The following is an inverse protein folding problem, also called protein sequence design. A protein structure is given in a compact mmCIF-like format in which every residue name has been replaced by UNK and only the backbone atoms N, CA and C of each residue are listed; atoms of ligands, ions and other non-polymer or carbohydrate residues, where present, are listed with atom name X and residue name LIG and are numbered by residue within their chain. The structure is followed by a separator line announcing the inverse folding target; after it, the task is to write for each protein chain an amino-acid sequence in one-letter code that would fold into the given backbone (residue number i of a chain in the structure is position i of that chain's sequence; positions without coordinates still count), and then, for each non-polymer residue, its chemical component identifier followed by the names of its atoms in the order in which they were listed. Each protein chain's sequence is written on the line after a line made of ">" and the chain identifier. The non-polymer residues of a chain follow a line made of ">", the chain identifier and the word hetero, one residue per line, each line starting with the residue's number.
data_IF_278157780498
#
_entry.id   IF_278157780498
#
_cell.length_a   1.000
_cell.length_b   1.000
_cell.length_c   1.000
_cell.angle_alpha   90.00
_cell.angle_beta   90.00
_cell.angle_gamma   90.00
#
_symmetry.space_group_name_H-M   'P 1'
#
loop_
_entity.id
_entity.type
_entity.pdbx_description
1 polymer ?
#
# COMPACT_ATOMS: atom_id res chain seq x y z
N UNK A 1 13.95 -10.03 4.08
CA UNK A 1 15.41 -9.06 3.96
C UNK A 1 14.65 -7.64 4.82
N UNK A 2 13.36 -7.93 5.08
CA UNK A 2 12.98 -6.38 5.95
C UNK A 2 13.25 -6.81 7.29
N UNK A 3 13.33 -7.78 7.89
CA UNK A 3 13.30 -8.43 9.12
C UNK A 3 15.32 -8.02 9.65
N UNK A 4 16.10 -8.38 8.14
CA UNK A 4 17.06 -8.42 8.56
C UNK A 4 17.82 -6.53 8.35
N UNK A 5 17.21 -6.11 7.66
CA UNK A 5 17.47 -4.59 7.80
C UNK A 5 16.93 -3.63 9.12
N UNK A 6 16.27 -4.61 9.07
CA UNK A 6 15.69 -3.65 10.97
C UNK A 6 16.63 -4.19 11.96
N UNK A 7 16.74 -5.28 12.25
CA UNK A 7 18.20 -5.72 12.66
C UNK A 7 19.44 -5.01 12.94
N UNK A 8 20.17 -4.51 11.58
CA UNK A 8 20.40 -4.15 11.28
C UNK A 8 20.79 -2.35 11.70
N UNK A 9 19.20 -2.06 11.77
CA UNK A 9 19.36 -0.47 12.12
C UNK A 9 18.77 -0.41 13.62
N UNK A 10 18.72 -1.87 14.41
CA UNK A 10 18.78 -1.94 15.79
C UNK A 10 20.72 -2.17 16.88
N UNK A 11 21.00 -2.58 15.79
CA UNK A 11 22.62 -2.68 16.12
C UNK A 11 23.42 -1.30 16.44
N UNK A 12 22.14 -0.48 16.21
CA UNK A 12 22.73 1.06 15.85
C UNK A 12 21.97 1.78 16.99
N UNK A 13 21.34 1.23 17.85
CA UNK A 13 20.58 2.06 19.19
C UNK A 13 19.49 2.82 18.21
N UNK A 14 18.77 2.50 17.43
CA UNK A 14 18.06 3.40 16.92
C UNK A 14 18.41 4.46 16.37
N UNK A 15 19.44 4.87 16.33
CA UNK A 15 19.82 6.77 15.96
C UNK A 15 19.56 6.59 14.84
N UNK A 16 20.15 5.98 14.06
CA UNK A 16 20.11 6.08 12.57
C UNK A 16 18.87 5.86 11.67
N UNK A 17 17.95 5.17 12.41
CA UNK A 17 16.30 5.60 11.97
C UNK A 17 15.73 6.63 12.74
N UNK A 18 16.08 7.10 13.59
CA UNK A 18 15.91 8.17 13.70
C UNK A 18 15.91 9.79 12.88
N UNK A 19 17.37 9.68 12.32
CA UNK A 19 17.37 10.14 11.14
C UNK A 19 17.13 9.66 9.49
N UNK A 20 17.03 8.47 9.06
CA UNK A 20 16.90 8.07 8.37
C UNK A 20 15.43 8.04 7.68
N UNK A 21 14.76 7.95 8.64
CA UNK A 21 13.15 7.49 7.91
C UNK A 21 12.05 9.36 8.03
N UNK A 22 13.03 10.41 8.31
CA UNK A 22 12.28 11.41 7.89
C UNK A 22 13.00 12.06 5.99
N UNK A 23 14.27 11.22 6.18
CA UNK A 23 14.80 11.20 4.35
C UNK A 23 14.13 9.94 3.67
N UNK A 24 13.59 9.39 4.32
CA UNK A 24 12.82 8.26 3.80
C UNK A 24 11.17 9.00 3.37
N UNK A 25 10.69 9.19 4.25
CA UNK A 25 9.29 9.52 4.01
C UNK A 25 9.50 11.21 2.94
N UNK A 26 10.35 12.62 2.97
CA UNK A 26 10.67 13.77 2.00
C UNK A 26 11.03 12.39 0.64
N UNK A 27 11.61 12.06 0.65
CA UNK A 27 12.38 11.25 -0.77
C UNK A 27 10.92 10.74 -1.29
N UNK A 28 10.24 9.87 -0.68
CA UNK A 28 8.70 9.38 -0.88
C UNK A 28 8.25 10.69 -1.93
N UNK A 29 7.94 11.73 -1.16
CA UNK A 29 6.96 13.17 -1.42
C UNK A 29 7.82 13.48 -2.67
N UNK A 30 9.09 13.78 -2.92
CA UNK A 30 9.96 14.55 -3.96
C UNK A 30 9.50 13.60 -5.41
N UNK A 31 9.40 12.01 -4.78
CA UNK A 31 9.18 11.18 -5.97
C UNK A 31 8.18 10.92 -6.37
N UNK A 32 7.10 11.28 -5.34
CA UNK A 32 5.62 11.29 -6.45
C UNK A 32 5.30 12.66 -6.40
N UNK A 33 5.75 13.52 -6.21
CA UNK A 33 5.70 14.83 -7.21
C UNK A 33 6.76 14.79 -8.39
N UNK A 34 7.43 13.85 -8.45
CA UNK A 34 8.07 13.55 -9.59
C UNK A 34 8.08 12.77 -10.55
N UNK A 35 7.07 11.54 -10.35
CA UNK A 35 6.19 10.47 -11.11
C UNK A 35 4.96 11.36 -11.53
N UNK A 36 4.03 12.52 -10.67
CA UNK A 36 2.96 12.94 -11.18
C UNK A 36 3.54 14.09 -12.45
N UNK A 37 4.55 14.88 -12.00
CA UNK A 37 4.92 16.31 -13.22
C UNK A 37 5.86 16.09 -13.99
N UNK A 38 6.78 15.07 -13.96
CA UNK A 38 8.17 15.09 -14.64
C UNK A 38 9.05 15.66 -14.52
N UNK A 39 9.11 16.36 -13.14
CA UNK A 39 9.89 17.70 -13.07
C UNK A 39 10.12 17.57 -10.98
N UNK A 40 11.16 18.23 -10.50
CA UNK A 40 11.95 18.64 -9.09
C UNK A 40 11.45 19.91 -8.95
N UNK A 41 11.67 20.59 -9.40
CA UNK A 41 11.44 22.08 -9.06
C UNK A 41 9.83 22.89 -9.88
N UNK A 42 9.22 23.74 -9.16
CA UNK A 42 8.19 24.24 -9.34
C UNK A 42 8.40 25.24 -10.96
N UNK A 43 7.43 25.13 -12.04
CA UNK A 43 7.63 25.98 -12.80
C UNK A 43 6.77 27.67 -13.04
N UNK A 44 7.93 28.44 -13.13
CA UNK A 44 7.10 29.73 -13.64
C UNK A 44 5.55 30.11 -14.41
N UNK A 45 4.70 30.25 -13.30
CA UNK A 45 3.51 30.12 -14.05
C UNK A 45 2.46 29.20 -13.44
N UNK A 46 2.93 28.28 -12.67
CA UNK A 46 2.44 27.36 -12.38
C UNK A 46 2.56 27.05 -11.10
N UNK A 47 3.34 27.50 -10.27
CA UNK A 47 3.42 27.80 -8.85
C UNK A 47 2.70 27.26 -7.77
N UNK A 48 1.27 28.06 -7.72
CA UNK A 48 0.02 27.76 -7.21
C UNK A 48 -0.52 26.05 -7.44
N UNK A 49 -0.32 25.32 -8.31
CA UNK A 49 -0.19 23.98 -8.88
C UNK A 49 0.16 23.07 -8.19
N UNK A 50 1.60 23.90 -8.51
CA UNK A 50 3.38 22.82 -8.18
C UNK A 50 3.20 23.10 -6.42
N UNK A 51 2.75 23.80 -5.47
CA UNK A 51 2.92 24.05 -4.39
C UNK A 51 1.60 22.82 -3.41
N UNK A 52 0.23 23.25 -4.40
CA UNK A 52 -0.34 22.64 -3.87
C UNK A 52 -0.93 20.87 -4.25
N UNK A 53 0.01 20.60 -5.23
CA UNK A 53 0.38 19.04 -5.45
C UNK A 53 1.34 18.76 -4.74
N UNK A 54 2.37 19.50 -4.16
CA UNK A 54 3.59 19.26 -3.43
C UNK A 54 3.03 18.83 -1.96
N UNK A 55 2.28 20.07 -1.25
CA UNK A 55 1.63 19.59 -0.08
C UNK A 55 0.82 18.42 0.24
N UNK A 56 0.13 17.76 -0.92
CA UNK A 56 -0.47 16.74 -0.95
C UNK A 56 0.65 15.28 -1.25
N UNK A 57 1.68 15.11 -1.90
CA UNK A 57 2.77 14.60 -1.84
C UNK A 57 3.55 14.57 -0.46
N UNK A 58 3.24 15.50 0.42
CA UNK A 58 4.37 15.64 1.35
C UNK A 58 3.25 14.92 2.70
N UNK A 59 1.99 15.36 2.57
CA UNK A 59 1.05 14.59 3.89
C UNK A 59 1.17 13.58 3.85
N UNK A 60 0.37 12.89 2.61
CA UNK A 60 0.13 11.25 2.07
C UNK A 60 1.42 10.28 2.32
N UNK A 61 2.61 10.05 2.37
CA UNK A 61 3.52 9.11 2.99
C UNK A 61 3.27 9.17 4.35
N UNK A 62 3.11 10.15 5.01
CA UNK A 62 2.64 9.90 6.81
C UNK A 62 1.80 9.25 6.82
N UNK A 63 0.37 9.88 6.31
CA UNK A 63 -0.74 9.38 6.26
C UNK A 63 -1.01 8.10 5.80
N UNK A 64 -0.51 7.04 4.92
CA UNK A 64 -0.52 6.46 4.63
C UNK A 64 -0.68 4.62 5.50
N UNK A 65 0.82 5.09 6.45
CA UNK A 65 0.99 3.90 7.29
C UNK A 65 0.02 4.25 8.91
N UNK A 66 -0.93 5.39 9.26
CA UNK A 66 -1.63 6.08 9.96
C UNK A 66 -2.90 5.39 10.23
N UNK A 67 -3.57 5.29 8.53
CA UNK A 67 -4.86 4.65 8.49
C UNK A 67 -4.69 3.27 8.32
N UNK A 68 -3.72 2.40 8.24
CA UNK A 68 -3.47 1.26 8.40
C UNK A 68 -3.09 0.31 9.52
N UNK A 69 -3.50 1.00 10.62
CA UNK A 69 -2.40 0.51 11.96
C UNK A 69 -1.29 0.11 11.95
N UNK A 70 -0.47 0.68 11.61
CA UNK A 70 1.12 0.22 11.30
C UNK A 70 1.73 0.74 12.41
N UNK A 71 1.26 1.44 13.42
CA UNK A 71 2.42 1.65 14.26
C UNK A 71 1.88 1.47 16.12
N UNK A 72 2.87 0.91 16.80
CA UNK A 72 2.23 0.50 18.36
C UNK A 72 3.55 1.10 19.62
N UNK A 73 4.80 0.67 18.86
CA UNK A 73 6.24 0.77 19.75
C UNK A 73 7.50 1.15 18.40
N UNK A 74 8.39 1.88 19.36
CA UNK A 74 9.15 2.11 18.45
C UNK A 74 10.16 0.83 17.38
N UNK A 75 10.42 -0.12 18.06
CA UNK A 75 10.80 -1.92 17.50
C UNK A 75 9.81 -1.64 15.72
N UNK A 76 8.09 -1.78 16.36
CA UNK A 76 7.44 -2.17 15.40
C UNK A 76 7.10 -1.19 14.40
N UNK A 77 7.16 0.31 14.63
CA UNK A 77 7.36 0.69 13.85
C UNK A 77 9.02 0.88 12.52
N UNK A 78 9.92 0.57 13.41
CA UNK A 78 11.23 0.42 12.48
C UNK A 78 10.80 -1.11 11.36
N UNK A 79 9.87 -1.93 12.37
CA UNK A 79 9.90 -3.37 11.31
C UNK A 79 8.84 -2.95 10.49
N UNK A 80 7.55 -2.12 10.98
CA UNK A 80 6.97 -1.77 9.98
C UNK A 80 7.38 -0.81 8.90
N UNK A 81 8.28 0.23 9.11
CA UNK A 81 8.85 0.99 8.31
C UNK A 81 9.66 0.46 7.11
N UNK A 82 10.54 -0.78 7.78
CA UNK A 82 11.54 -1.34 6.90
C UNK A 82 10.69 -1.88 5.81
N UNK A 83 9.59 -2.68 6.63
CA UNK A 83 8.54 -3.90 5.58
C UNK A 83 8.04 -2.80 4.53
N UNK A 84 7.55 -1.36 4.92
CA UNK A 84 6.12 -0.76 3.94
C UNK A 84 6.79 0.61 3.63
N UNK A 85 7.14 1.43 4.18
CA UNK A 85 8.15 2.75 3.45
C UNK A 85 9.05 2.44 2.63
N UNK A 86 10.03 2.17 3.81
CA UNK A 86 11.59 1.90 2.80
C UNK A 86 11.33 1.01 1.36
N UNK A 87 10.26 0.09 1.57
CA UNK A 87 9.97 -0.63 0.35
C UNK A 87 9.49 0.04 -0.43
N UNK A 88 8.64 1.47 0.02
CA UNK A 88 7.88 2.32 -0.88
C UNK A 88 8.69 3.31 -1.63
N UNK A 89 9.62 3.83 -0.56
CA UNK A 89 11.07 4.40 -1.59
C UNK A 89 11.42 3.57 -2.66
N UNK A 90 12.47 2.35 -1.98
CA UNK A 90 12.76 1.59 -3.51
C UNK A 90 12.17 1.02 -4.30
N UNK A 91 10.93 1.15 -4.23
CA UNK A 91 9.68 1.09 -5.40
C UNK A 91 9.79 2.02 -5.91
N UNK A 92 9.58 2.94 -5.42
CA UNK A 92 9.65 4.10 -6.55
C UNK A 92 10.56 4.65 -7.37
N UNK A 93 11.74 4.16 -6.80
CA UNK A 93 13.49 4.83 -7.14
C UNK A 93 13.46 4.01 -8.30
N UNK A 94 13.30 2.40 -8.44
CA UNK A 94 13.33 1.54 -8.79
C UNK A 94 12.59 1.45 -10.21
N UNK A 95 11.57 2.02 -10.22
CA UNK A 95 10.45 1.61 -11.24
C UNK A 95 10.81 3.12 -12.18
N UNK A 96 11.03 3.84 -11.83
CA UNK A 96 11.61 5.33 -12.91
C UNK A 96 12.16 4.74 -14.07
N UNK A 97 12.96 3.84 -14.48
CA UNK A 97 12.84 3.63 -15.64
C UNK A 97 11.75 3.56 -17.05
N UNK A 98 10.92 2.32 -16.32
CA UNK A 98 9.71 2.16 -16.70
C UNK A 98 8.56 2.94 -16.47
N UNK A 99 8.32 3.81 -15.55
CA UNK A 99 7.81 4.93 -15.62
C UNK A 99 7.81 5.93 -16.83
N UNK A 100 9.02 6.61 -16.57
CA UNK A 100 9.34 7.44 -17.53
C UNK A 100 9.58 7.15 -19.17
N UNK A 101 9.97 5.96 -19.33
CA UNK A 101 9.41 5.27 -20.70
C UNK A 101 7.57 5.14 -20.99
N UNK A 102 7.26 4.97 -20.09
CA UNK A 102 5.19 4.88 -20.14
C UNK A 102 4.75 5.94 -20.29
N UNK A 103 5.90 7.32 -19.92
CA UNK A 103 5.05 8.37 -19.80
C UNK A 103 6.01 9.18 -20.56
N UNK A 104 6.54 8.88 -22.12
CA UNK A 104 7.58 9.26 -22.96
C UNK A 104 8.48 10.03 -22.03
N UNK A 105 8.89 10.18 -21.61
CA UNK A 105 9.89 10.98 -20.53
C UNK A 105 11.70 10.65 -20.32
N UNK A 106 12.56 11.41 -20.71
CA UNK A 106 13.77 11.65 -20.99
C UNK A 106 14.32 10.18 -19.92
N UNK A 107 14.79 9.36 -20.12
CA UNK A 107 15.62 8.39 -19.43
C UNK A 107 16.34 9.20 -18.38
N UNK A 108 16.76 8.91 -16.89
CA UNK A 108 17.15 9.84 -15.65
C UNK A 108 18.70 9.30 -16.01
N UNK A 109 19.95 9.47 -16.63
CA UNK A 109 21.13 8.74 -16.85
C UNK A 109 22.23 8.29 -15.16
N UNK A 110 21.69 9.61 -14.76
CA UNK A 110 22.47 9.61 -13.64
C UNK A 110 22.04 8.38 -12.53
N UNK A 111 20.87 8.10 -12.52
CA UNK A 111 20.37 6.87 -11.97
C UNK A 111 19.98 5.64 -12.04
N UNK A 112 20.75 5.46 -13.58
CA UNK A 112 20.75 4.33 -14.50
C UNK A 112 21.23 3.27 -13.77
N UNK A 113 22.29 3.19 -12.60
CA UNK A 113 23.00 2.59 -11.92
C UNK A 113 22.58 1.81 -10.80
N UNK A 114 21.82 3.30 -10.07
CA UNK A 114 20.59 3.00 -9.03
C UNK A 114 19.54 2.31 -8.27
N UNK A 115 18.98 2.79 -9.68
CA UNK A 115 17.47 1.99 -9.88
C UNK A 115 17.51 0.48 -9.74
N UNK A 116 18.82 -0.24 -10.18
CA UNK A 116 18.12 -1.69 -10.44
C UNK A 116 18.50 -2.17 -9.48
N UNK A 117 19.59 -1.89 -8.51
CA UNK A 117 19.97 -2.28 -6.84
C UNK A 117 18.45 -1.26 -5.58
N UNK A 118 17.87 -0.85 -6.29
CA UNK A 118 16.46 -0.22 -5.15
C UNK A 118 15.22 -1.06 -5.85
N UNK A 119 15.23 -1.35 -7.04
CA UNK A 119 14.41 -2.24 -7.27
C UNK A 119 14.53 -3.34 -7.29
N UNK A 120 15.48 -4.37 -7.27
CA UNK A 120 15.84 -5.23 -6.14
C UNK A 120 15.69 -5.52 -4.76
N UNK A 121 16.14 -4.72 -4.43
CA UNK A 121 15.68 -4.02 -2.82
C UNK A 121 14.48 -4.22 -2.57
N UNK A 122 13.78 -3.36 -3.50
CA UNK A 122 12.35 -3.61 -3.25
C UNK A 122 11.27 -4.64 -3.31
N UNK A 123 11.67 -5.43 -4.16
CA UNK A 123 11.30 -6.86 -4.10
C UNK A 123 11.72 -8.33 -3.37
N UNK A 124 13.33 -7.65 -2.49
CA UNK A 124 13.28 -8.44 -1.56
C UNK A 124 12.94 -8.06 -0.17
N UNK A 125 12.44 -6.82 -0.51
CA UNK A 125 12.21 -6.00 1.37
C UNK A 125 10.70 -7.25 1.49
N UNK A 126 9.63 -7.42 0.42
CA UNK A 126 8.35 -7.45 0.72
C UNK A 126 7.56 -7.88 -0.26
N UNK A 127 7.35 -9.76 -0.48
CA UNK A 127 6.14 -10.74 -1.14
C UNK A 127 5.44 -10.07 -2.08
N UNK A 128 4.57 -8.86 -1.82
CA UNK A 128 3.61 -8.47 -2.60
C UNK A 128 4.73 -7.23 -3.40
N UNK A 129 5.28 -6.51 -2.94
CA UNK A 129 6.68 -5.69 -3.91
C UNK A 129 7.06 -6.46 -4.77
N UNK A 130 7.31 -7.48 -4.68
CA UNK A 130 7.83 -8.25 -5.49
C UNK A 130 7.06 -8.80 -7.16
N UNK A 131 5.81 -9.33 -6.63
CA UNK A 131 4.71 -9.66 -7.65
C UNK A 131 3.98 -7.86 -8.22
N UNK A 132 4.00 -7.13 -7.51
CA UNK A 132 3.69 -6.10 -8.03
C UNK A 132 5.03 -5.09 -9.45
N UNK A 133 6.12 -5.60 -9.08
CA UNK A 133 7.32 -5.28 -9.93
C UNK A 133 7.77 -6.06 -11.02
N UNK A 134 7.33 -7.39 -10.42
CA UNK A 134 6.88 -8.31 -12.09
C UNK A 134 6.20 -7.69 -12.97
N UNK A 135 4.60 -7.87 -12.37
CA UNK A 135 3.58 -7.56 -13.15
C UNK A 135 4.15 -6.11 -13.44
N UNK A 136 4.43 -5.06 -13.24
CA UNK A 136 4.83 -3.45 -13.35
C UNK A 136 5.58 -3.82 -14.93
N UNK A 137 6.63 -4.54 -14.51
CA UNK A 137 7.60 -4.69 -16.11
C UNK A 137 6.73 -5.35 -16.85
N UNK A 138 6.47 -6.38 -16.53
CA UNK A 138 5.80 -6.97 -17.80
C UNK A 138 4.44 -6.42 -18.61
N UNK A 139 3.91 -5.74 -17.77
CA UNK A 139 2.88 -4.91 -18.59
C UNK A 139 3.59 -3.61 -19.18
N UNK A 140 4.41 -3.22 -18.53
CA UNK A 140 5.10 -2.22 -19.29
C UNK A 140 5.55 -2.60 -20.58
N UNK A 141 6.24 -3.69 -20.79
CA UNK A 141 7.09 -3.92 -21.64
C UNK A 141 6.44 -4.51 -22.83
N UNK A 142 5.35 -4.78 -22.55
CA UNK A 142 4.07 -5.21 -23.46
C UNK A 142 3.48 -3.93 -24.02
N UNK A 143 3.20 -2.84 -23.50
CA UNK A 143 2.71 -1.65 -23.90
C UNK A 143 4.10 -0.71 -24.89
N UNK A 144 5.40 -1.20 -24.07
CA UNK A 144 6.30 -0.36 -24.98
C UNK A 144 7.12 -1.12 -26.48
N UNK A 145 6.56 -2.44 -26.33
CA UNK A 145 6.97 -3.51 -27.76
C UNK A 145 6.28 -2.88 -28.78
N UNK A 146 4.74 -2.69 -28.45
CA UNK A 146 4.35 -1.54 -29.46
C UNK A 146 4.30 -0.32 -30.18
N UNK A 147 5.50 0.07 -29.58
CA UNK A 147 5.91 0.84 -30.19
C UNK A 147 7.83 0.70 -31.14
N UNK A 148 7.97 -0.02 -31.17
CA UNK A 148 9.19 -0.66 -31.13
C UNK A 148 10.54 -0.28 -30.12
N UNK A 149 10.06 0.06 -29.02
CA UNK A 149 10.94 1.21 -28.19
C UNK A 149 11.15 0.23 -26.62
N UNK A 150 11.95 -0.88 -27.10
CA UNK A 150 12.19 -2.00 -25.93
C UNK A 150 13.86 -1.42 -25.81
N UNK A 151 14.00 -1.06 -25.24
CA UNK A 151 15.45 -0.64 -24.70
C UNK A 151 16.04 -2.13 -23.58
N UNK A 152 17.33 -2.86 -23.78
CA UNK A 152 17.58 -3.79 -23.13
C UNK A 152 17.87 -3.36 -22.34
N UNK A 153 17.51 -2.36 -21.25
CA UNK A 153 17.98 -2.22 -20.12
C UNK A 153 16.48 -2.40 -19.35
N UNK A 154 15.46 -2.63 -19.88
CA UNK A 154 14.43 -2.45 -19.37
C UNK A 154 14.06 -4.42 -19.20
N UNK A 155 14.28 -5.03 -20.39
CA UNK A 155 14.54 -6.39 -20.67
C UNK A 155 15.05 -6.60 -19.28
N UNK A 156 16.93 -6.24 -19.04
CA UNK A 156 17.60 -6.55 -17.84
C UNK A 156 16.40 -6.40 -16.07
N UNK A 157 16.14 -5.27 -16.34
CA UNK A 157 15.26 -5.11 -15.01
C UNK A 157 14.09 -5.91 -14.72
N UNK A 158 13.30 -6.30 -15.89
CA UNK A 158 12.37 -7.83 -15.93
C UNK A 158 12.86 -8.74 -15.71
N UNK A 159 13.82 -8.88 -16.41
CA UNK A 159 14.96 -10.66 -15.73
C UNK A 159 15.33 -10.38 -14.23
N UNK A 160 15.72 -9.27 -13.70
CA UNK A 160 16.14 -8.77 -12.36
C UNK A 160 14.78 -9.75 -11.41
N UNK A 161 13.78 -8.60 -11.91
CA UNK A 161 12.23 -8.93 -11.35
C UNK A 161 11.89 -10.07 -11.28
N UNK A 162 11.91 -10.69 -12.24
CA UNK A 162 11.54 -12.51 -12.26
C UNK A 162 12.02 -13.21 -11.20
N UNK A 163 13.27 -12.84 -11.58
CA UNK A 163 14.21 -13.42 -10.41
C UNK A 163 14.02 -13.50 -8.83
N UNK A 164 14.23 -11.91 -8.41
CA UNK A 164 13.63 -11.78 -7.03
C UNK A 164 12.04 -12.47 -6.84
N UNK A 165 11.27 -12.20 -7.67
CA UNK A 165 9.93 -12.89 -7.41
C UNK A 165 9.90 -14.38 -7.48
N UNK A 166 10.73 -15.39 -8.26
CA UNK A 166 11.17 -17.00 -7.90
C UNK A 166 11.83 -16.81 -6.50
N UNK A 167 12.93 -15.91 -6.15
CA UNK A 167 13.43 -16.51 -5.00
C UNK A 167 12.19 -15.92 -4.19
N UNK A 168 11.72 -14.83 -3.61
CA UNK A 168 10.78 -14.96 -2.86
C UNK A 168 9.80 -15.94 -2.64
N UNK A 169 9.12 -16.57 -3.68
CA UNK A 169 8.18 -17.75 -3.60
C UNK A 169 9.09 -18.48 -3.66
N UNK A 170 10.10 -18.84 -3.72
CA UNK A 170 10.81 -20.30 -3.01
C UNK A 170 11.69 -20.63 -1.69
N UNK A 171 11.23 -18.86 -1.26
CA UNK A 171 11.68 -18.93 0.35
C UNK A 171 10.75 -19.55 1.47
N UNK A 172 11.22 -20.62 2.36
CA UNK A 172 10.77 -21.68 3.02
C UNK A 172 9.60 -20.87 4.01
N UNK A 173 9.70 -19.40 4.41
CA UNK A 173 9.07 -18.91 5.66
C UNK A 173 7.41 -18.75 4.73
N UNK A 174 7.76 -18.74 3.28
CA UNK A 174 6.36 -18.69 2.78
C UNK A 174 5.40 -19.38 2.81
N UNK A 175 5.96 -21.25 2.34
CA UNK A 175 5.69 -21.99 2.28
C UNK A 175 4.91 -22.53 3.76
N UNK A 176 5.92 -22.24 4.92
CA UNK A 176 5.25 -22.64 6.38
C UNK A 176 3.54 -21.71 6.10
N UNK A 177 3.73 -20.91 6.38
CA UNK A 177 2.58 -19.96 6.12
C UNK A 177 1.42 -20.55 5.77
N UNK A 178 2.12 -20.46 4.38
CA UNK A 178 0.50 -21.17 3.13
C UNK A 178 0.19 -22.76 3.54
N UNK A 179 0.98 -23.34 4.34
CA UNK A 179 0.56 -24.92 4.69
C UNK A 179 0.31 -24.85 6.47
N UNK A 180 0.08 -23.70 7.31
CA UNK A 180 -0.58 -23.57 8.49
C UNK A 180 -1.79 -23.12 8.13
N UNK A 181 -2.49 -22.20 7.22
CA UNK A 181 -3.25 -21.77 6.54
C UNK A 181 -4.07 -22.98 6.26
N UNK A 182 -3.74 -23.98 5.57
CA UNK A 182 -4.31 -24.95 4.84
C UNK A 182 -4.88 -25.79 5.96
N UNK A 183 -4.74 -26.13 6.97
CA UNK A 183 -4.52 -27.33 8.04
C UNK A 183 -6.11 -27.34 8.85
N UNK A 184 -6.79 -26.60 8.81
CA UNK A 184 -8.39 -25.90 9.52
C UNK A 184 -9.63 -26.34 8.65
N UNK A 185 -9.03 -26.46 7.43
CA UNK A 185 -10.40 -26.39 6.20
C UNK A 185 -10.85 -27.44 5.50
N UNK A 186 -11.99 -28.19 5.62
CA UNK A 186 -12.21 -29.16 5.19
C UNK A 186 -13.15 -28.98 3.90
N UNK A 187 -13.24 -27.68 3.03
CA UNK A 187 -14.28 -27.41 1.86
C UNK A 187 -13.35 -28.01 0.70
N UNK A 188 -14.30 -27.52 -0.75
CA UNK A 188 -13.63 -27.88 -1.52
C UNK A 188 -13.38 -26.80 -2.30
N UNK A 189 -12.30 -26.79 -3.46
CA UNK A 189 -10.79 -25.93 -3.72
C UNK A 189 -12.30 -24.99 -3.92
N UNK A 190 -12.98 -24.84 -4.70
CA UNK A 190 -13.72 -23.60 -5.23
C UNK A 190 -14.58 -23.13 -4.04
N UNK A 191 -15.12 -23.61 -3.34
CA UNK A 191 -15.81 -22.88 -2.07
C UNK A 191 -14.87 -22.02 -1.12
N UNK A 192 -13.13 -22.82 -1.00
CA UNK A 192 -12.49 -22.07 -0.52
C UNK A 192 -12.07 -20.64 -1.62
N UNK A 193 -12.01 -20.51 -2.66
CA UNK A 193 -11.62 -19.67 -2.90
C UNK A 193 -12.94 -18.58 -2.81
N UNK A 194 -13.84 -19.11 -3.11
CA UNK A 194 -14.96 -18.10 -3.18
C UNK A 194 -15.12 -17.28 -1.65
N UNK A 195 -14.91 -17.78 -0.44
CA UNK A 195 -15.01 -17.35 0.61
C UNK A 195 -13.71 -16.70 0.70
N UNK A 196 -12.52 -16.62 0.56
CA UNK A 196 -11.16 -16.22 0.59
C UNK A 196 -11.45 -14.04 -0.21
N UNK A 197 -12.36 -14.64 -1.73
CA UNK A 197 -12.26 -13.66 -2.10
C UNK A 197 -14.00 -12.89 -1.68
N UNK A 198 -14.57 -13.57 -1.20
CA UNK A 198 -15.69 -12.69 -0.30
C UNK A 198 -15.28 -11.99 0.58
N UNK A 199 -14.37 -12.44 1.66
CA UNK A 199 -13.48 -12.06 2.57
C UNK A 199 -12.68 -10.51 2.39
N UNK A 200 -11.86 -11.01 1.22
CA UNK A 200 -10.80 -9.75 0.60
C UNK A 200 -11.77 -8.70 -0.07
N UNK A 201 -12.97 -8.44 -0.55
CA UNK A 201 -13.75 -7.87 -1.29
C UNK A 201 -14.83 -6.90 -0.03
N UNK A 202 -14.61 -7.29 1.08
CA UNK A 202 -15.80 -6.99 1.95
C UNK A 202 -15.76 -5.63 2.35
N UNK A 203 -13.89 -5.61 2.59
CA UNK A 203 -13.36 -4.34 2.99
C UNK A 203 -13.59 -2.82 2.05
N UNK A 204 -13.61 -3.34 0.47
CA UNK A 204 -13.60 -2.43 -0.68
C UNK A 204 -14.83 -1.70 -0.41
N UNK A 205 -16.37 -2.41 0.32
CA UNK A 205 -17.43 -2.18 0.26
C UNK A 205 -17.84 -1.43 1.76
N UNK A 206 -16.85 -1.57 2.99
CA UNK A 206 -17.03 -1.32 3.96
C UNK A 206 -16.05 0.30 4.43
N UNK A 207 -14.46 -0.20 4.59
CA UNK A 207 -13.52 0.70 4.82
C UNK A 207 -12.73 1.70 3.71
N UNK A 208 -12.61 0.77 3.12
CA UNK A 208 -11.98 1.11 1.84
C UNK A 208 -12.70 1.62 0.76
N UNK A 209 -14.29 2.42 0.96
CA UNK A 209 -15.00 3.25 -0.14
C UNK A 209 -14.38 4.34 -0.72
N UNK A 210 -13.61 5.00 -0.33
CA UNK A 210 -12.95 5.70 -0.95
C UNK A 210 -12.22 5.57 -1.89
N UNK A 211 -11.29 4.76 -1.79
CA UNK A 211 -10.63 4.30 -2.50
C UNK A 211 -11.36 3.58 -4.32
N UNK A 212 -12.50 3.04 -4.09
CA UNK A 212 -13.79 2.13 -4.73
C UNK A 212 -13.80 3.66 -5.70
N UNK A 213 -14.34 4.08 -4.73
CA UNK A 213 -15.19 5.53 -5.62
C UNK A 213 -14.30 6.42 -6.28
N UNK A 214 -13.50 6.59 -5.75
CA UNK A 214 -11.74 8.17 -6.35
C UNK A 214 -11.38 7.01 -7.66
N UNK A 215 -11.25 5.60 -7.61
CA UNK A 215 -10.61 5.00 -8.88
C UNK A 215 -11.77 4.86 -10.22
N UNK A 216 -13.69 4.78 -9.26
CA UNK A 216 -14.37 4.80 -10.63
C UNK A 216 -14.65 6.41 -10.98
N UNK A 217 -14.82 7.57 -10.04
CA UNK A 217 -14.33 8.39 -10.72
C UNK A 217 -13.47 8.93 -12.02
N UNK A 218 -12.20 8.64 -11.82
CA UNK A 218 -11.25 8.64 -12.61
C UNK A 218 -11.72 7.73 -13.85
N UNK A 219 -12.02 6.51 -13.70
CA UNK A 219 -12.77 5.96 -14.76
C UNK A 219 -13.95 6.70 -15.62
N UNK A 220 -14.45 7.19 -14.90
CA UNK A 220 -15.53 7.30 -15.50
C UNK A 220 -15.54 9.42 -16.20
N UNK A 221 -14.13 9.75 -15.68
CA UNK A 221 -14.02 10.88 -16.70
C UNK A 221 -13.04 10.50 -17.82
N UNK A 222 -12.21 9.52 -17.73
CA UNK A 222 -11.46 9.09 -19.18
C UNK A 222 -12.68 8.51 -19.87
N UNK A 223 -13.61 7.76 -19.42
CA UNK A 223 -14.56 7.21 -20.06
C UNK A 223 -15.46 8.25 -20.96
N UNK A 224 -15.67 9.64 -20.49
CA UNK A 224 -16.04 11.04 -20.96
C UNK A 224 -15.53 11.58 -22.32
N UNK A 225 -13.60 11.41 -22.12
CA UNK A 225 -13.00 11.76 -23.01
C UNK A 225 -12.60 10.88 -23.96
N UNK A 226 -12.62 9.29 -23.43
CA UNK A 226 -11.97 8.46 -24.53
C UNK A 226 -13.41 7.51 -24.40
N UNK A 227 -14.31 7.66 -24.72
CA UNK A 227 -15.68 6.45 -25.14
C UNK A 227 -15.09 5.06 -25.72
N UNK A 228 -16.16 4.75 -25.55
CA UNK A 228 -16.27 2.94 -25.21
C UNK A 228 -17.17 2.56 -26.45
N UNK A 229 -17.31 1.30 -27.24
CA UNK A 229 -18.47 1.29 -28.11
C UNK A 229 -20.02 1.03 -27.30
N UNK A 230 -19.88 0.88 -25.68
CA UNK A 230 -20.84 0.74 -24.96
C UNK A 230 -20.98 1.91 -23.57
N UNK A 231 -20.49 2.91 -24.18
CA UNK A 231 -20.31 4.38 -23.29
C UNK A 231 -21.61 4.30 -22.49
N UNK A 232 -22.57 4.52 -22.86
CA UNK A 232 -23.45 4.52 -21.89
C UNK A 232 -23.76 3.72 -20.81
N UNK A 233 -23.89 2.59 -20.99
CA UNK A 233 -23.70 1.54 -20.19
C UNK A 233 -22.68 1.27 -19.41
N UNK A 234 -21.28 1.07 -19.72
CA UNK A 234 -20.58 1.07 -19.20
C UNK A 234 -20.19 2.33 -17.80
N UNK A 235 -20.99 3.82 -18.23
CA UNK A 235 -21.25 5.54 -17.52
C UNK A 235 -22.10 4.82 -16.53
N UNK A 236 -23.33 3.99 -16.80
CA UNK A 236 -24.62 3.63 -15.32
C UNK A 236 -23.85 2.79 -14.78
N UNK A 237 -22.94 1.81 -15.60
CA UNK A 237 -22.26 0.47 -14.34
C UNK A 237 -21.22 0.96 -13.68
N UNK A 238 -20.22 1.75 -14.24
CA UNK A 238 -19.54 2.42 -13.36
C UNK A 238 -19.99 3.27 -12.41
N UNK A 239 -20.81 4.31 -13.11
CA UNK A 239 -21.44 5.50 -12.21
C UNK A 239 -21.86 4.80 -10.32
N UNK A 240 -22.95 3.63 -11.12
CA UNK A 240 -23.86 2.78 -9.94
C UNK A 240 -22.94 2.42 -8.74
N UNK A 241 -21.61 1.68 -9.27
CA UNK A 241 -20.50 1.24 -8.11
C UNK A 241 -20.12 2.67 -7.73
N UNK A 242 -19.63 3.42 -8.11
CA UNK A 242 -19.11 4.84 -7.80
C UNK A 242 -19.53 4.93 -6.54
N UNK A 243 -21.04 5.35 -6.72
CA UNK A 243 -22.21 5.98 -5.38
C UNK A 243 -22.47 4.42 -5.11
N UNK A 244 -22.53 3.53 -4.94
CA UNK A 244 -22.86 2.18 -3.89
C UNK A 244 -21.83 2.34 -3.11
N UNK A 245 -20.28 2.67 -3.34
CA UNK A 245 -19.48 2.00 -2.35
C UNK A 245 -19.67 2.64 -1.24
N UNK A 246 -19.64 4.36 -1.09
CA UNK A 246 -20.18 5.04 -0.27
C UNK A 246 -21.39 4.86 0.46
N UNK A 247 -22.44 3.99 -0.27
CA UNK A 247 -23.83 4.10 0.32
C UNK A 247 -23.97 2.76 0.55
N UNK A 248 -22.95 1.26 0.55
CA UNK A 248 -23.26 -0.04 0.93
C UNK A 248 -23.66 -0.02 2.88
N UNK A 249 -23.51 0.92 3.49
CA UNK A 249 -23.17 0.63 4.66
C UNK A 249 -24.46 1.18 5.07
N UNK A 250 -25.12 2.29 4.52
CA UNK A 250 -26.23 2.76 4.66
C UNK A 250 -27.55 1.75 4.49
N UNK A 251 -27.46 1.42 3.20
CA UNK A 251 -28.17 0.39 2.20
C UNK A 251 -28.67 -0.91 2.83
N UNK A 252 -27.79 -1.23 4.02
CA UNK A 252 -28.23 -2.48 4.48
C UNK A 252 -28.39 -3.78 3.61
N UNK A 253 -27.05 -3.47 2.56
CA UNK A 253 -26.64 -4.54 1.74
C UNK A 253 -26.27 -6.04 2.12
N UNK A 254 -26.85 -7.16 1.78
CA UNK A 254 -26.42 -8.54 2.17
C UNK A 254 -25.08 -8.69 2.11
N UNK A 255 -24.28 -8.44 3.70
CA UNK A 255 -22.77 -8.71 3.52
C UNK A 255 -21.94 -10.16 2.76
N UNK A 256 -21.53 -10.15 2.53
CA UNK A 256 -20.37 -11.46 1.91
C UNK A 256 -20.25 -11.73 2.46
N UNK A 257 -20.41 -11.97 4.09
CA UNK A 257 -20.18 -13.06 5.08
C UNK A 257 -21.47 -13.89 5.88
N UNK A 258 -22.53 -13.56 4.64
CA UNK A 258 -23.63 -14.25 5.82
C UNK A 258 -23.84 -15.81 5.18
N UNK A 259 -23.80 -16.70 6.03
CA UNK A 259 -24.21 -18.57 5.35
C UNK A 259 -25.25 -18.30 5.31
N UNK A 260 -26.25 -18.32 4.90
CA UNK A 260 -27.56 -18.17 4.44
C UNK A 260 -28.39 -19.15 3.46
N UNK A 261 -28.58 -19.75 2.79
CA UNK A 261 -28.71 -20.54 1.30
C UNK A 261 -29.56 -19.69 0.51
N UNK A 262 -30.42 -18.51 1.16
CA UNK A 262 -30.67 -17.22 0.27
C UNK A 262 -30.24 -16.41 0.48
N UNK A 263 -29.18 -16.25 1.39
CA UNK A 263 -27.97 -15.11 1.30
C UNK A 263 -26.95 -15.91 0.65
N UNK A 264 -26.67 -16.54 0.13
CA UNK A 264 -25.64 -16.51 -0.48
C UNK A 264 -25.69 -16.56 -2.11
N UNK A 265 -26.87 -16.87 -2.65
CA UNK A 265 -27.23 -15.95 -4.11
C UNK A 265 -26.97 -14.47 -4.04
N UNK A 266 -27.46 -14.13 -3.53
CA UNK A 266 -27.10 -12.47 -3.58
C UNK A 266 -25.45 -11.95 -2.70
N UNK A 267 -25.32 -12.83 -1.78
CA UNK A 267 -23.93 -12.03 -1.99
C UNK A 267 -22.84 -13.07 -3.00
N UNK A 268 -23.11 -13.46 -3.59
CA UNK A 268 -22.82 -14.50 -4.53
C UNK A 268 -22.55 -13.05 -6.06
N UNK A 269 -24.02 -12.68 -6.37
CA UNK A 269 -24.11 -11.51 -7.11
C UNK A 269 -23.93 -10.24 -6.99
N UNK A 270 -23.62 -9.95 -5.43
CA UNK A 270 -22.85 -8.66 -5.29
C UNK A 270 -21.27 -8.94 -5.22
N UNK A 271 -20.70 -10.38 -5.10
CA UNK A 271 -18.96 -10.15 -5.19
C UNK A 271 -18.73 -10.16 -6.84
N UNK A 272 -20.13 -10.87 -7.73
CA UNK A 272 -19.37 -10.79 -9.16
C UNK A 272 -19.53 -9.17 -9.53
N UNK A 273 -20.88 -8.37 -8.97
CA UNK A 273 -20.75 -7.02 -9.30
C UNK A 273 -19.67 -6.14 -9.11
N UNK A 274 -18.75 -6.60 -7.87
CA UNK A 274 -17.81 -6.05 -7.72
C UNK A 274 -16.16 -6.42 -8.58
N UNK A 275 -16.30 -7.82 -9.00
CA UNK A 275 -15.73 -7.53 -10.24
C UNK A 275 -15.26 -7.25 -10.66
N UNK A 276 -16.75 -7.73 -11.69
CA UNK A 276 -17.00 -7.15 -12.88
C UNK A 276 -16.77 -5.31 -13.29
N UNK A 277 -17.03 -4.32 -11.69
CA UNK A 277 -16.51 -2.98 -11.80
C UNK A 277 -15.40 -2.96 -12.10
N UNK A 278 -14.72 -3.70 -11.65
CA UNK A 278 -13.04 -3.13 -11.40
C UNK A 278 -12.29 -3.84 -12.72
N UNK A 279 -12.99 -4.42 -13.67
CA UNK A 279 -13.02 -5.12 -14.75
C UNK A 279 -13.40 -3.81 -15.74
N UNK A 280 -14.45 -3.44 -15.53
CA UNK A 280 -14.73 -2.52 -16.41
C UNK A 280 -14.26 -1.19 -15.90
N UNK A 281 -13.74 -0.76 -14.75
CA UNK A 281 -12.52 -0.42 -14.82
C UNK A 281 -11.54 -0.23 -15.96
N UNK A 282 -10.89 -1.29 -15.46
CA UNK A 282 -9.35 -1.70 -16.33
C UNK A 282 -9.87 -1.83 -18.00
N UNK A 283 -11.01 -2.02 -18.47
CA UNK A 283 -11.07 -1.82 -20.14
C UNK A 283 -11.01 0.03 -20.00
N UNK A 284 -11.79 0.65 -19.26
CA UNK A 284 -11.75 2.02 -19.67
C UNK A 284 -10.75 2.90 -19.61
N UNK A 285 -9.26 2.22 -18.95
CA UNK A 285 -7.67 2.84 -18.79
C UNK A 285 -7.28 2.20 -20.14
N UNK A 286 -7.75 1.01 -20.29
CA UNK A 286 -6.99 0.34 -21.79
C UNK A 286 -7.76 0.87 -22.86
N UNK A 287 -8.79 1.38 -22.79
CA UNK A 287 -9.25 2.32 -23.99
C UNK A 287 -8.16 3.99 -23.74
N UNK A 288 -8.13 4.58 -23.01
CA UNK A 288 -7.89 5.24 -23.07
C UNK A 288 -6.11 5.08 -23.18
N UNK A 289 -5.07 4.50 -22.90
CA UNK A 289 -3.98 4.21 -23.25
C UNK A 289 -3.65 3.30 -24.60
N UNK A 290 -4.64 3.17 -25.12
CA UNK A 290 -4.95 2.82 -26.71
C UNK A 290 -5.15 4.05 -27.55
N UNK A 291 -5.97 4.97 -27.04
CA UNK A 291 -6.51 6.40 -27.50
C UNK A 291 -4.98 7.58 -27.71
N UNK A 292 -4.79 7.58 -25.80
CA UNK A 292 -3.81 8.54 -26.25
C UNK A 292 -2.57 7.63 -25.60
N UNK A 293 -1.29 8.16 -26.25
CA UNK A 293 -0.01 7.50 -25.28
C UNK A 293 0.16 7.88 -24.31
N UNK A 294 0.13 9.02 -23.61
CA UNK A 294 0.15 9.41 -22.42
C UNK A 294 -0.72 8.96 -20.97
N UNK A 295 -1.41 7.72 -21.15
CA UNK A 295 -2.81 7.01 -20.64
C UNK A 295 -1.99 5.68 -20.48
N UNK A 296 -0.82 5.47 -21.00
CA UNK A 296 -0.34 3.82 -20.92
C UNK A 296 0.15 3.55 -19.74
N UNK A 297 0.39 4.39 -18.88
CA UNK A 297 0.55 4.27 -17.21
C UNK A 297 0.01 4.07 -16.36
N UNK A 298 -1.58 4.37 -17.25
CA UNK A 298 -2.69 4.33 -16.25
C UNK A 298 -2.73 2.34 -16.07
N UNK A 299 -3.40 1.66 -17.14
CA UNK A 299 -3.56 -0.22 -17.03
C UNK A 299 -2.03 -0.47 -16.44
N UNK A 300 -1.14 -0.60 -16.43
CA UNK A 300 0.08 -0.55 -15.59
C UNK A 300 0.24 -0.75 -14.65
N UNK A 301 -0.10 0.77 -13.95
CA UNK A 301 -0.15 1.34 -12.52
C UNK A 301 -1.40 0.18 -11.52
N UNK A 302 -2.94 0.61 -12.57
CA UNK A 302 -3.97 -0.15 -12.11
C UNK A 302 -3.84 -2.00 -11.70
N UNK A 303 -3.27 -2.84 -12.88
CA UNK A 303 -2.55 -4.27 -12.80
C UNK A 303 -2.29 -4.61 -11.63
N UNK A 304 -0.83 -3.46 -11.61
CA UNK A 304 0.11 -3.76 -10.12
C UNK A 304 -0.65 -3.12 -9.07
N UNK A 305 -1.45 -2.72 -8.26
CA UNK A 305 -2.13 -2.33 -7.56
C UNK A 305 -2.86 -3.43 -7.28
N UNK A 306 -3.66 -4.15 -7.97
CA UNK A 306 -4.50 -5.17 -7.91
C UNK A 306 -3.76 -6.46 -7.49
N UNK A 307 -2.91 -6.76 -8.61
CA UNK A 307 -1.76 -7.72 -8.25
C UNK A 307 -0.44 -7.88 -7.01
N UNK A 308 -0.59 -6.39 -6.51
CA UNK A 308 0.33 -6.57 -5.19
C UNK A 308 -0.87 -7.80 -4.11
N UNK A 309 -1.87 -7.44 -4.46
CA UNK A 309 -3.20 -8.10 -3.24
C UNK A 309 -3.35 -9.59 -3.92
N UNK A 310 -2.28 -10.06 -4.57
CA UNK A 310 -3.23 -11.52 -5.24
C UNK A 310 -3.02 -12.48 -3.63
N UNK A 311 -1.61 -12.58 -2.92
CA UNK A 311 -1.03 -13.24 -2.06
C UNK A 311 -2.59 -13.21 -1.00
N UNK A 312 -2.94 -11.93 -0.61
CA UNK A 312 -3.75 -11.80 0.74
C UNK A 312 -5.16 -12.24 -0.03
N UNK A 313 -5.34 -11.81 -0.97
CA UNK A 313 -6.74 -12.28 -1.66
C UNK A 313 -7.19 -13.78 -1.77
N UNK A 314 -5.08 -14.44 -2.19
CA UNK A 314 -5.92 -16.15 -1.60
C UNK A 314 -5.76 -16.90 -0.47
N UNK A 315 -5.14 -15.79 0.71
CA UNK A 315 -5.04 -16.38 1.93
C UNK A 315 -6.12 -16.18 2.95
N UNK A 316 -7.67 -15.41 2.10
CA UNK A 316 -8.37 -14.44 2.81
C UNK A 316 -8.56 -13.78 3.90
N UNK A 317 -7.02 -13.09 3.37
CA UNK A 317 -6.60 -11.83 4.85
C UNK A 317 -6.69 -10.78 3.82
N UNK A 318 -7.65 -9.66 4.94
CA UNK A 318 -7.75 -8.42 5.28
C UNK A 318 -6.88 -7.86 6.41
N UNK A 319 -6.30 -6.67 5.51
CA UNK A 319 -5.20 -6.18 6.14
C UNK A 319 -3.99 -5.30 5.71
N UNK A 320 -3.33 -5.03 6.33
CA UNK A 320 -2.08 -4.19 6.08
C UNK A 320 -1.14 -4.65 5.06
N UNK A 321 -1.23 -5.25 4.05
CA UNK A 321 -0.76 -5.71 2.47
C UNK A 321 -1.52 -4.61 1.82
N UNK A 322 -2.25 -3.65 2.17
CA UNK A 322 -3.67 -2.66 1.25
C UNK A 322 -2.18 -1.42 1.12
N UNK A 323 -1.02 -1.11 1.46
CA UNK A 323 -0.11 0.21 1.18
C UNK A 323 0.21 0.41 0.10
N UNK A 324 0.82 -0.62 -0.49
CA UNK A 324 1.19 -0.57 -2.26
C UNK A 324 0.18 -0.02 -3.10
N UNK A 325 -1.65 -0.76 -2.54
CA UNK A 325 -2.54 -0.48 -3.21
C UNK A 325 -2.83 1.19 -2.90
N UNK A 326 -3.18 1.69 -1.43
CA UNK A 326 -3.32 2.80 -1.72
C UNK A 326 -2.11 3.71 -2.20
N UNK A 327 -0.78 3.55 -2.05
CA UNK A 327 0.04 4.09 -2.72
C UNK A 327 -0.02 4.41 -3.75
N UNK A 328 0.00 3.26 -4.73
CA UNK A 328 0.03 3.34 -6.44
C UNK A 328 -1.81 3.82 -6.32
N UNK A 329 -2.86 3.71 -5.82
CA UNK A 329 -4.24 4.83 -6.15
C UNK A 329 -4.08 5.97 -6.30
N UNK A 330 -3.18 6.49 -5.00
CA UNK A 330 -2.86 8.13 -5.01
C UNK A 330 -2.07 8.35 -6.21
N UNK A 331 -1.05 7.76 -6.35
CA UNK A 331 -0.58 8.09 -7.83
C UNK A 331 -1.07 8.43 -9.16
N UNK A 332 -1.77 7.33 -9.03
CA UNK A 332 -2.87 7.00 -10.15
C UNK A 332 -3.35 8.13 -10.03
N UNK A 333 -4.37 8.96 -8.91
CA UNK A 333 -5.35 9.95 -9.18
C UNK A 333 -4.97 10.92 -9.30
N UNK A 334 -3.60 11.49 -8.29
CA UNK A 334 -2.64 12.79 -8.56
C UNK A 334 -2.30 12.54 -10.24
N UNK A 335 -2.06 11.47 -10.80
CA UNK A 335 -1.46 11.66 -12.47
C UNK A 335 -2.88 12.12 -13.19
N UNK A 336 -4.03 11.74 -13.10
CA UNK A 336 -4.91 11.74 -13.47
C UNK A 336 -5.91 13.38 -13.81
N UNK A 337 -5.47 13.49 -12.26
CA UNK A 337 -6.14 15.66 -11.84
C UNK A 337 -4.93 16.06 -12.45
N UNK A 338 -3.49 15.69 -12.56
CA UNK A 338 -2.39 16.37 -13.69
C UNK A 338 -2.67 16.86 -14.68
N UNK A 339 -3.06 15.46 -15.21
CA UNK A 339 -3.65 15.57 -16.91
C UNK A 339 -4.67 16.13 -16.82
N UNK A 340 -5.94 16.39 -16.22
CA UNK A 340 -7.17 16.83 -15.72
C UNK A 340 -6.52 18.63 -15.91
N UNK A 341 -6.63 19.61 -17.08
CA UNK A 341 -6.30 21.13 -17.02
C UNK A 341 -7.51 21.69 -16.61
N UNK A 342 -8.30 21.25 -15.73
CA UNK A 342 -8.87 22.16 -14.75
C UNK A 342 -8.18 23.07 -13.84
N UNK A 343 -9.03 24.09 -14.56
CA UNK A 343 -8.27 25.11 -13.28
C UNK A 343 -9.30 25.33 -11.93
N UNK A 344 -10.19 24.17 -11.72
CA UNK A 344 -10.41 23.89 -10.56
C UNK A 344 -9.48 22.32 -9.54
N UNK A 345 -8.18 21.93 -9.97
CA UNK A 345 -7.69 21.22 -9.70
C UNK A 345 -6.81 21.48 -8.32
N UNK A 346 -6.61 22.74 -8.81
CA UNK A 346 -6.05 23.22 -7.23
C UNK A 346 -6.55 23.62 -5.99
N UNK A 347 -8.06 24.13 -5.73
CA UNK A 347 -9.13 24.17 -4.79
C UNK A 347 -9.14 22.76 -4.38
N UNK A 348 -8.99 21.40 -5.06
CA UNK A 348 -9.28 20.00 -4.93
C UNK A 348 -8.49 19.57 -3.82
N UNK A 349 -6.96 19.73 -4.46
CA UNK A 349 -5.69 19.66 -4.10
C UNK A 349 -5.35 20.29 -2.72
N UNK A 350 -5.56 21.64 -2.84
CA UNK A 350 -5.50 22.40 -1.31
C UNK A 350 -6.74 21.86 -0.30
N UNK A 351 -7.61 21.58 -0.91
CA UNK A 351 -8.84 20.84 0.42
C UNK A 351 -8.10 19.74 0.53
N UNK A 352 -7.69 18.54 -0.35
CA UNK A 352 -6.85 17.45 0.37
C UNK A 352 -6.20 17.38 0.83
N UNK A 353 -5.06 18.41 1.18
CA UNK A 353 -3.96 19.02 1.60
C UNK A 353 -4.51 19.33 2.74
N UNK A 354 -5.46 20.37 3.50
CA UNK A 354 -5.77 20.69 4.44
C UNK A 354 -6.82 19.27 5.31
N UNK A 355 -6.98 18.66 4.60
CA UNK A 355 -8.10 17.25 4.99
C UNK A 355 -6.98 16.41 5.67
N UNK A 356 -5.86 16.23 4.81
CA UNK A 356 -4.60 15.55 5.19
C UNK A 356 -3.69 15.93 6.39
N UNK A 357 -3.99 17.22 6.57
CA UNK A 357 -3.50 18.21 7.71
C UNK A 357 -4.22 17.92 8.75
N UNK A 358 -5.54 17.94 8.87
CA UNK A 358 -6.45 17.68 9.94
C UNK A 358 -6.55 16.43 10.10
N UNK A 359 -5.99 15.13 9.63
CA UNK A 359 -5.91 13.84 9.94
C UNK A 359 -4.94 13.74 10.32
N UNK A 360 -3.36 14.30 10.33
CA UNK A 360 -2.06 14.36 10.99
C UNK A 360 -2.46 14.84 12.17
N UNK A 361 -2.75 15.96 12.61
CA UNK A 361 -3.20 16.78 13.82
C UNK A 361 -4.06 16.06 14.67
N UNK A 362 -5.06 15.06 14.21
CA UNK A 362 -6.02 14.34 15.07
C UNK A 362 -5.19 12.88 15.56
N UNK A 363 -3.97 12.52 14.77
CA UNK A 363 -2.86 11.73 15.11
C UNK A 363 -1.77 12.10 16.77
N UNK A 364 -1.84 13.17 16.80
CA UNK A 364 -1.06 13.95 17.81
C UNK A 364 -1.43 13.48 19.33
N UNK A 365 -2.67 13.40 19.64
CA UNK A 365 -2.82 13.01 20.92
C UNK A 365 -3.06 11.57 21.39
N UNK A 366 -3.39 11.00 20.51
CA UNK A 366 -3.49 9.15 20.23
C UNK A 366 -1.63 8.42 20.45
N UNK A 367 -0.90 9.65 19.66
CA UNK A 367 0.37 9.11 19.59
C UNK A 367 1.03 9.46 20.72
N UNK A 368 0.67 10.55 21.26
CA UNK A 368 1.19 11.20 22.37
C UNK A 368 1.00 10.19 23.68
N UNK A 369 -0.37 9.50 24.01
CA UNK A 369 -0.86 8.64 25.04
C UNK A 369 0.08 7.07 24.72
N UNK A 370 0.11 6.88 23.50
CA UNK A 370 0.70 5.30 22.92
C UNK A 370 2.63 5.71 23.61
N UNK A 371 3.01 6.60 23.48
CA UNK A 371 4.45 6.95 23.86
C UNK A 371 4.39 7.55 24.94
N UNK A 372 3.45 7.74 25.71
CA UNK A 372 3.49 8.00 27.24
C UNK A 372 3.71 6.26 27.83
N UNK A 373 2.80 5.40 27.37
CA UNK A 373 2.63 4.15 27.87
C UNK A 373 3.72 3.40 27.28
N UNK A 374 4.10 3.48 26.27
CA UNK A 374 5.47 3.58 25.81
C UNK A 374 6.94 3.42 26.96
N UNK A 375 6.87 4.82 27.44
CA UNK A 375 7.54 5.14 28.51
C UNK A 375 7.22 4.78 29.66
N UNK A 376 6.32 4.12 29.90
CA UNK A 376 6.37 3.48 31.34
C UNK A 376 6.72 1.70 31.19
N UNK A 377 6.92 1.46 29.75
CA UNK A 377 7.19 -0.09 28.99
C UNK A 377 8.90 0.06 29.44
N UNK A 378 9.48 1.12 29.23
CA UNK A 378 10.92 1.36 29.09
C UNK A 378 11.65 1.99 30.92
N UNK A 379 10.56 1.85 31.10
CA UNK A 379 11.54 2.33 33.00
C UNK A 379 11.14 1.25 33.50
N UNK A 380 9.78 0.42 33.49
CA UNK A 380 9.63 -1.36 33.81
C UNK A 380 11.03 -1.86 33.83
N UNK A 381 11.17 -1.87 32.38
CA UNK A 381 12.55 -2.67 31.75
C UNK A 381 13.59 -2.15 32.40
N UNK A 382 13.88 -0.55 32.25
CA UNK A 382 15.30 -0.24 33.47
C UNK A 382 15.49 -0.71 34.67
N UNK A 383 14.38 -0.57 35.50
CA UNK A 383 14.03 -1.08 36.75
C UNK A 383 14.07 -2.41 36.97
N UNK A 384 13.67 -3.71 36.16
CA UNK A 384 14.13 -4.52 36.07
C UNK A 384 15.26 -5.63 35.76
N UNK A 385 16.16 -4.61 35.01
CA UNK A 385 17.60 -4.54 34.48
C UNK A 385 18.63 -4.26 35.79
N UNK A 386 18.31 -3.45 36.40
CA UNK A 386 18.41 -2.74 37.85
C UNK A 386 18.41 -3.22 38.82
N UNK A 387 17.64 -4.80 38.51
CA UNK A 387 17.04 -6.22 39.87
C UNK A 387 16.11 -5.13 40.86
N UNK A 388 15.65 -4.02 40.50
CA UNK A 388 14.61 -3.61 41.60
C UNK A 388 12.70 -4.40 41.06
N UNK A 389 12.66 -5.23 39.99
CA UNK A 389 11.79 -5.64 39.67
C UNK A 389 12.00 -7.17 39.11
N UNK A 390 11.03 -7.87 39.20
CA UNK A 390 10.81 -8.96 38.25
C UNK A 390 9.81 -9.09 37.68
N UNK A 391 9.25 -8.04 36.93
CA UNK A 391 7.90 -8.02 36.11
C UNK A 391 7.92 -6.99 35.20
N UNK A 392 7.93 -7.15 34.27
CA UNK A 392 7.80 -6.44 32.91
C UNK A 392 5.83 -6.46 32.55
N UNK A 393 5.75 -5.53 32.81
CA UNK A 393 4.11 -5.60 31.92
C UNK A 393 3.63 -5.17 30.64
N UNK A 394 3.41 -5.57 30.01
CA UNK A 394 2.73 -4.95 28.66
C UNK A 394 0.98 -5.18 28.47
N UNK A 395 0.62 -3.79 28.92
CA UNK A 395 -0.82 -3.57 29.22
C UNK A 395 -1.43 -3.14 27.72
N UNK A 396 -2.37 -3.99 26.98
CA UNK A 396 -2.65 -3.62 25.83
C UNK A 396 -3.63 -2.07 26.10
N UNK A 397 -4.53 -2.63 27.06
CA UNK A 397 -5.50 -1.16 27.52
C UNK A 397 -4.93 0.49 27.50
N UNK A 398 -3.70 0.51 27.81
CA UNK A 398 -2.58 1.83 28.02
C UNK A 398 -2.76 1.82 26.19
N UNK A 399 -2.59 1.27 25.41
CA UNK A 399 -2.57 1.96 23.87
C UNK A 399 -3.58 2.27 22.99
N UNK A 400 -4.11 3.33 22.30
CA UNK A 400 -5.10 3.65 21.68
C UNK A 400 -4.93 2.66 20.79
N UNK A 401 -5.41 1.62 20.26
CA UNK A 401 -5.55 0.59 19.24
C UNK A 401 -6.03 1.03 17.71
N UNK A 402 -6.35 1.96 17.88
CA UNK A 402 -7.14 2.65 16.13
C UNK A 402 -5.50 3.27 16.12
N UNK A 403 -4.29 3.49 16.58
CA UNK A 403 -2.90 4.10 16.29
C UNK A 403 -2.40 3.03 16.88
N UNK A 404 -2.36 1.93 17.56
CA UNK A 404 -1.89 1.11 17.72
C UNK A 404 -1.35 -0.30 16.82
N UNK A 405 -0.17 -0.56 16.73
CA UNK A 405 -0.30 -2.30 15.71
C UNK A 405 -1.11 -3.48 17.10
N UNK A 406 -2.17 -4.04 16.74
CA UNK A 406 -2.96 -4.55 17.50
C UNK A 406 -2.00 -5.92 17.90
N UNK A 407 -1.34 -6.19 17.34
CA UNK A 407 -0.51 -7.62 18.19
C UNK A 407 0.91 -7.27 17.79
N UNK A 408 1.32 -5.86 18.95
CA UNK A 408 2.43 -6.03 19.41
C UNK A 408 3.12 -6.48 20.44
N UNK A 409 1.91 -6.64 21.56
CA UNK A 409 2.26 -6.79 23.16
C UNK A 409 1.39 -8.37 22.89
N UNK A 410 2.16 -9.35 22.66
CA UNK A 410 1.03 -10.81 22.65
C UNK A 410 1.90 -11.83 22.99
N UNK A 411 1.48 -12.75 24.15
CA UNK A 411 2.55 -13.67 24.40
C UNK A 411 3.20 -14.62 23.70
N UNK A 412 2.88 -14.95 22.41
CA UNK A 412 3.59 -15.47 21.13
C UNK A 412 5.11 -14.76 20.97
N UNK A 413 5.14 -13.22 21.08
CA UNK A 413 6.36 -12.75 20.86
C UNK A 413 7.14 -12.45 22.33
N UNK A 414 7.05 -13.45 22.98
CA UNK A 414 7.38 -13.01 24.36
C UNK A 414 9.28 -13.08 24.29
N UNK A 415 9.69 -14.09 23.67
CA UNK A 415 11.18 -14.61 23.05
C UNK A 415 11.53 -13.17 22.79
N UNK A 416 11.06 -12.66 21.35
CA UNK A 416 11.59 -11.95 20.70
C UNK A 416 11.87 -10.18 21.63
N UNK A 417 10.50 -10.26 22.52
CA UNK A 417 10.61 -9.14 23.41
C UNK A 417 11.55 -9.01 24.30
N UNK A 418 12.04 -10.38 24.84
CA UNK A 418 13.26 -10.65 25.86
C UNK A 418 14.04 -10.12 25.32
N UNK A 419 14.84 -11.13 24.04
CA UNK A 419 15.77 -10.61 23.21
C UNK A 419 15.47 -9.47 22.99
N UNK A 420 14.77 -9.03 22.26
CA UNK A 420 15.08 -7.22 22.22
C UNK A 420 15.34 -6.20 23.16
N UNK A 421 15.05 -6.32 24.44
CA UNK A 421 14.94 -5.90 25.37
C UNK A 421 16.33 -6.28 26.42
N UNK A 422 17.16 -6.84 25.72
CA UNK A 422 18.09 -8.32 26.61
C UNK A 422 17.50 -7.74 28.43
N UNK A 423 16.47 -8.70 28.17
CA UNK A 423 15.73 -8.63 29.60
C UNK A 423 16.06 -10.09 30.37
N UNK A 424 17.09 -10.32 31.50
CA UNK A 424 17.42 -11.67 32.12
C UNK A 424 16.77 -12.62 32.43
N UNK A 425 16.65 -13.70 32.11
CA UNK A 425 16.00 -14.79 32.53
C UNK A 425 14.73 -14.82 33.47
N UNK A 426 15.11 -14.68 34.90
CA UNK A 426 14.37 -13.86 36.15
C UNK A 426 13.28 -13.34 35.71
N UNK A 427 13.55 -12.21 34.70
CA UNK A 427 12.20 -11.56 34.57
C UNK A 427 11.26 -11.99 34.03
N UNK A 428 9.75 -12.03 34.64
CA UNK A 428 8.58 -12.69 33.85
C UNK A 428 8.18 -11.08 32.94
N UNK A 429 7.87 -11.85 32.04
CA UNK A 429 6.58 -10.68 30.84
C UNK A 429 5.04 -11.23 30.78
N UNK A 430 4.78 -10.20 31.86
CA UNK A 430 3.49 -9.98 31.75
C UNK A 430 2.51 -9.44 30.51
N UNK A 431 0.94 -10.24 29.94
CA UNK A 431 0.51 -9.80 29.24
C UNK A 431 -0.95 -9.32 29.62
N UNK A 432 -1.51 -8.23 29.74
CA UNK A 432 -2.66 -7.84 29.81
C UNK A 432 -3.57 -7.68 28.39
N UNK A 433 -4.19 -8.45 28.26
CA UNK A 433 -5.76 -7.59 26.89
C UNK A 433 -6.55 -6.97 27.04
#
# INVERSE_FOLDING_TARGET
>A
MANLFAQLLLLADLSIWKVLTPFVITGISFLLFYCVTGRLTPQEGRLKRDCALACVCAFFPGLIPLGQHLFADTFLWMDGSCNYLYTLLFFLIGFLPFWNALRNRPPIYRLRWACPVFFTLAGLMHEQTAVALFIFSIAALLFLHKDGKQPRYLLVLTGISTAVMIFTFTCPGAYHRLTEVGQGHTGSMVRRLYENLAHYFVPFSADYWPLTAVIGLCALYLLYRHPLRFQRITMLFIGFGTVLAPLSQVLSLPSLQHSGASAGMKATLLLLYWILFFLAILCVFLQAARQDKNYRYLPVLYLTMWVSQAIPALLGGAGRPVLPLVGMTLLLVLCVLEEITLTKAVPVQLCTAAVALCALLNTFAPVMSNYASYQDILQQISAAKARKTDVVTFDQRKFNMHYCYFHSFIAPYSYDIRNYYCLPERVRIEFKP
#
